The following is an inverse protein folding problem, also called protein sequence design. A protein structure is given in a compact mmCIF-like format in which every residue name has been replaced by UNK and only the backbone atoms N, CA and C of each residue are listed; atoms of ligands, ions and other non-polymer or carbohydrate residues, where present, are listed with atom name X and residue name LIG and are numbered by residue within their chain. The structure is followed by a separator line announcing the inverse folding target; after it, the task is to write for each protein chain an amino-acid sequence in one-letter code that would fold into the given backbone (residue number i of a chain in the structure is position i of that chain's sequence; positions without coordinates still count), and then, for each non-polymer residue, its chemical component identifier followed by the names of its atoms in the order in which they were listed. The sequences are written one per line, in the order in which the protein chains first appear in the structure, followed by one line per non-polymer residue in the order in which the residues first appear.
data_IF_494854459677
#
_entry.id   IF_494854459677
#
_cell.length_a   1.000
_cell.length_b   1.000
_cell.length_c   1.000
_cell.angle_alpha   90.00
_cell.angle_beta   90.00
_cell.angle_gamma   90.00
#
_symmetry.space_group_name_H-M   'P 1'
#
loop_
_entity.id
_entity.type
_entity.pdbx_description
1 polymer ?
#
# COMPACT_ATOMS: atom_id res chain seq x y z
N UNK A 1 68.60 -8.09 -24.65
CA UNK A 1 68.27 -7.73 -23.43
C UNK A 1 66.45 -7.90 -23.15
N UNK A 2 66.16 -9.07 -22.91
CA UNK A 2 65.37 -9.09 -21.76
C UNK A 2 64.60 -8.68 -21.39
N UNK A 3 62.91 -8.79 -20.99
CA UNK A 3 62.71 -9.83 -20.10
C UNK A 3 61.37 -9.96 -20.67
N UNK A 4 60.85 -11.47 -21.05
CA UNK A 4 59.95 -12.46 -20.11
C UNK A 4 58.86 -11.79 -19.19
N UNK A 5 57.76 -12.11 -19.33
CA UNK A 5 56.58 -13.45 -19.32
C UNK A 5 56.04 -13.95 -17.80
N UNK A 6 55.19 -14.18 -18.20
CA UNK A 6 54.94 -15.07 -17.28
C UNK A 6 53.32 -15.04 -16.26
N UNK A 7 52.54 -15.47 -16.22
CA UNK A 7 51.06 -15.76 -15.69
C UNK A 7 51.65 -16.77 -14.58
N UNK A 8 50.84 -16.48 -13.15
CA UNK A 8 50.65 -17.21 -12.15
C UNK A 8 49.69 -17.73 -11.88
N UNK A 9 48.93 -19.18 -11.97
CA UNK A 9 48.17 -19.93 -11.67
C UNK A 9 48.72 -20.63 -10.20
N UNK A 10 47.74 -20.24 -9.24
CA UNK A 10 47.66 -21.28 -8.25
C UNK A 10 46.89 -21.77 -7.80
N UNK A 11 45.96 -23.01 -7.50
CA UNK A 11 45.03 -23.85 -6.94
C UNK A 11 46.45 -24.39 -5.88
N UNK A 12 45.42 -24.02 -4.48
CA UNK A 12 45.90 -25.44 -3.33
C UNK A 12 44.60 -25.02 -1.95
N UNK A 13 44.57 -26.62 -2.62
CA UNK A 13 43.70 -27.29 -1.10
C UNK A 13 43.70 -27.34 0.23
N UNK A 14 43.00 -26.70 0.91
CA UNK A 14 42.75 -28.09 2.29
C UNK A 14 42.88 -27.28 3.44
N UNK A 15 41.69 -27.57 4.43
CA UNK A 15 42.23 -27.45 5.69
C UNK A 15 40.72 -26.97 6.59
N UNK A 16 39.73 -28.36 6.52
CA UNK A 16 38.62 -28.45 7.67
C UNK A 16 39.41 -28.73 8.97
N UNK A 17 39.00 -27.52 9.54
CA UNK A 17 39.75 -27.62 11.13
C UNK A 17 38.21 -27.33 11.65
N UNK A 18 37.91 -28.32 11.97
CA UNK A 18 36.49 -28.58 13.15
C UNK A 18 37.42 -28.36 14.61
N UNK A 19 37.26 -27.08 15.23
CA UNK A 19 37.69 -26.78 16.99
C UNK A 19 36.31 -26.36 17.45
N UNK A 20 36.00 -27.05 18.24
CA UNK A 20 35.43 -26.93 19.44
C UNK A 20 36.12 -26.21 20.57
N UNK A 21 35.72 -24.89 21.38
CA UNK A 21 35.14 -24.66 22.70
C UNK A 21 35.35 -23.32 22.93
N UNK A 22 34.13 -23.19 23.57
CA UNK A 22 33.28 -21.89 24.53
C UNK A 22 34.07 -20.53 24.70
N UNK A 23 33.57 -19.87 23.55
CA UNK A 23 33.19 -18.16 24.25
C UNK A 23 32.45 -17.78 24.42
N UNK A 24 31.94 -17.22 25.15
CA UNK A 24 30.68 -16.40 25.27
C UNK A 24 30.53 -15.16 24.48
N UNK A 25 29.99 -15.01 23.14
CA UNK A 25 30.00 -14.17 22.08
C UNK A 25 28.55 -14.39 22.24
N UNK A 26 27.59 -13.09 22.16
CA UNK A 26 26.24 -12.53 22.16
C UNK A 26 25.82 -12.99 20.53
N UNK A 27 25.77 -14.13 20.29
CA UNK A 27 24.88 -14.67 18.78
C UNK A 27 23.40 -13.86 18.72
N UNK A 28 23.53 -12.84 18.61
CA UNK A 28 22.27 -12.42 18.25
C UNK A 28 22.05 -13.45 17.11
N UNK A 29 21.36 -14.24 16.86
CA UNK A 29 20.70 -14.75 15.80
C UNK A 29 20.48 -13.49 14.31
N UNK A 30 21.31 -14.04 13.22
CA UNK A 30 20.82 -13.37 12.12
C UNK A 30 18.91 -13.70 12.10
N UNK A 31 17.76 -12.37 11.75
CA UNK A 31 16.51 -12.75 12.01
C UNK A 31 16.47 -13.45 10.91
N UNK A 32 16.00 -14.57 11.13
CA UNK A 32 15.25 -15.65 10.16
C UNK A 32 14.33 -14.84 9.42
N UNK A 33 14.27 -15.34 8.31
CA UNK A 33 13.62 -14.00 7.22
C UNK A 33 12.13 -14.51 7.42
N UNK A 34 11.45 -12.90 7.42
CA UNK A 34 9.84 -12.62 7.95
C UNK A 34 8.97 -13.33 7.00
N UNK A 35 8.11 -14.30 7.33
CA UNK A 35 7.63 -15.26 6.99
C UNK A 35 5.84 -14.55 5.89
N UNK A 36 5.81 -13.44 6.70
CA UNK A 36 5.14 -12.23 6.38
C UNK A 36 5.29 -10.91 6.93
N UNK A 37 4.74 -9.46 5.66
CA UNK A 37 4.77 -8.09 5.86
C UNK A 37 4.01 -7.79 7.27
N UNK A 38 4.87 -6.79 7.94
CA UNK A 38 4.66 -6.37 9.25
C UNK A 38 4.60 -4.70 9.18
N UNK A 39 4.14 -4.35 9.86
CA UNK A 39 3.76 -3.05 10.02
C UNK A 39 4.40 -2.73 11.66
N UNK A 40 5.21 -1.70 12.12
CA UNK A 40 6.15 -1.70 13.01
C UNK A 40 4.82 -0.06 14.13
N UNK A 41 3.38 -0.44 13.69
CA UNK A 41 2.45 0.54 15.08
C UNK A 41 1.76 -0.55 15.20
N UNK A 42 0.85 -0.20 16.27
CA UNK A 42 -0.67 -0.82 17.03
C UNK A 42 -1.46 -0.31 16.27
N UNK A 43 -1.23 1.17 15.59
CA UNK A 43 -2.65 1.72 14.84
C UNK A 43 -2.10 2.49 14.23
N UNK A 44 -3.08 2.64 13.34
CA UNK A 44 -2.87 3.62 11.64
C UNK A 44 -4.18 4.31 11.78
N UNK A 45 -4.59 5.34 12.08
CA UNK A 45 -5.92 6.04 11.66
C UNK A 45 -5.95 7.29 11.45
N UNK A 46 -6.64 7.32 10.28
CA UNK A 46 -7.24 8.47 9.44
C UNK A 46 -8.69 8.74 9.71
N UNK A 47 -8.23 10.23 10.22
CA UNK A 47 -9.29 11.25 10.11
C UNK A 47 -9.61 12.26 9.12
N UNK A 48 -10.90 12.05 8.55
CA UNK A 48 -11.09 13.48 7.16
C UNK A 48 -12.67 14.42 7.87
N UNK A 49 -12.62 15.23 7.29
CA UNK A 49 -13.83 15.99 7.29
C UNK A 49 -14.28 16.36 6.08
N UNK A 50 -15.28 15.31 5.60
CA UNK A 50 -16.43 15.83 4.16
C UNK A 50 -16.86 17.14 4.53
N UNK A 51 -16.77 18.43 3.98
CA UNK A 51 -17.59 19.38 3.62
C UNK A 51 -18.20 18.79 2.15
N UNK A 52 -19.50 19.31 2.77
CA UNK A 52 -20.71 18.99 1.46
C UNK A 52 -21.61 20.51 1.91
N UNK A 53 -22.36 20.84 0.96
CA UNK A 53 -23.75 21.95 0.76
C UNK A 53 -24.57 21.91 2.00
N UNK A 54 -24.68 20.48 2.62
CA UNK A 54 -25.59 20.47 3.23
C UNK A 54 -24.74 20.01 5.05
N UNK A 55 -24.35 18.95 5.70
CA UNK A 55 -23.72 18.71 7.18
C UNK A 55 -22.47 18.11 6.58
N UNK A 56 -21.71 18.36 7.39
CA UNK A 56 -20.12 17.67 7.64
C UNK A 56 -20.28 16.98 8.05
N UNK A 57 -19.45 16.18 7.27
CA UNK A 57 -19.21 14.54 8.11
C UNK A 57 -17.94 13.80 8.44
N UNK A 58 -18.01 14.17 9.67
CA UNK A 58 -16.29 13.39 10.23
C UNK A 58 -16.36 11.75 9.84
N UNK A 59 -15.40 11.47 8.68
CA UNK A 59 -14.98 10.37 8.46
C UNK A 59 -13.50 9.12 9.35
N UNK A 60 -13.54 8.31 10.09
CA UNK A 60 -12.76 8.13 10.53
C UNK A 60 -12.19 6.61 10.38
N UNK A 61 -10.92 6.30 9.70
CA UNK A 61 -10.42 5.02 9.35
C UNK A 61 -9.35 4.72 10.37
N UNK A 62 -9.58 3.72 11.07
CA UNK A 62 -8.31 2.83 12.22
C UNK A 62 -8.21 1.66 11.57
N UNK A 63 -6.87 1.10 11.47
CA UNK A 63 -6.68 -0.30 11.37
C UNK A 63 -5.61 -0.60 12.49
N UNK A 64 -6.03 -2.12 13.24
CA UNK A 64 -5.32 -2.00 14.06
C UNK A 64 -4.15 -3.52 13.95
N UNK A 65 -2.85 -3.06 14.66
CA UNK A 65 -2.21 -4.28 14.53
C UNK A 65 -1.71 -5.28 15.89
N UNK A 66 -1.49 -6.40 15.70
CA UNK A 66 -1.59 -6.61 16.76
C UNK A 66 0.25 -7.09 17.11
N UNK A 67 0.79 -7.32 18.11
CA UNK A 67 2.14 -7.16 18.66
C UNK A 67 3.19 -7.97 17.60
N UNK A 68 2.82 -8.88 16.61
CA UNK A 68 3.64 -8.87 15.46
C UNK A 68 3.39 -8.35 14.39
N UNK A 69 3.19 -7.26 14.52
CA UNK A 69 3.13 -6.32 13.09
C UNK A 69 1.56 -6.64 12.13
N UNK A 70 0.88 -7.76 12.08
CA UNK A 70 -0.14 -7.99 11.04
C UNK A 70 -1.32 -7.03 11.64
N UNK A 71 -1.64 -7.07 10.86
CA UNK A 71 -3.28 -6.46 10.74
C UNK A 71 -4.53 -7.34 11.03
N UNK A 72 -5.05 -6.92 12.11
CA UNK A 72 -6.12 -8.00 13.00
C UNK A 72 -7.70 -7.46 12.23
N UNK A 73 -7.71 -5.84 12.67
CA UNK A 73 -8.84 -5.34 12.17
C UNK A 73 -8.86 -3.84 11.45
N UNK A 74 -10.00 -3.38 11.21
CA UNK A 74 -10.32 -2.34 10.39
C UNK A 74 -12.23 -1.97 10.97
N UNK A 75 -12.17 -0.82 11.29
CA UNK A 75 -13.38 -0.15 11.81
C UNK A 75 -13.04 1.58 10.97
N UNK A 76 -14.23 1.74 10.07
CA UNK A 76 -14.60 2.74 9.25
C UNK A 76 -16.12 3.42 10.65
N UNK A 77 -15.39 4.98 10.75
CA UNK A 77 -17.12 5.58 11.46
C UNK A 77 -17.48 6.64 10.76
N UNK A 78 -18.58 7.24 10.81
CA UNK A 78 -18.75 8.04 10.40
C UNK A 78 -19.70 8.76 11.41
N UNK A 79 -19.33 10.14 11.45
CA UNK A 79 -20.07 11.15 12.46
C UNK A 79 -20.63 12.68 11.72
N UNK A 80 -21.86 12.57 11.71
CA UNK A 80 -22.65 13.94 11.24
C UNK A 80 -23.87 14.06 12.43
N UNK A 81 -24.51 15.34 11.87
CA UNK A 81 -25.27 16.26 13.46
C UNK A 81 -26.66 16.21 12.34
N UNK A 82 -27.62 15.32 12.91
CA UNK A 82 -29.04 15.54 11.89
C UNK A 82 -30.01 16.20 12.93
N UNK A 83 -30.41 17.44 12.11
CA UNK A 83 -31.35 18.17 13.16
C UNK A 83 -30.42 18.80 14.76
N UNK A 84 -30.52 18.72 15.92
CA UNK A 84 -30.14 18.90 16.81
C UNK A 84 -28.81 17.75 17.32
N UNK A 85 -28.99 16.45 16.58
CA UNK A 85 -28.71 15.11 17.40
C UNK A 85 -27.61 14.85 16.68
N UNK A 86 -26.36 14.40 17.32
CA UNK A 86 -25.31 13.18 16.46
C UNK A 86 -25.44 12.04 16.72
N UNK A 87 -25.40 11.77 15.18
CA UNK A 87 -25.08 10.46 14.84
C UNK A 87 -24.01 9.61 14.06
N UNK A 88 -24.11 8.72 14.68
CA UNK A 88 -22.74 7.79 14.37
C UNK A 88 -22.92 6.48 13.71
N UNK A 89 -22.42 6.09 13.03
CA UNK A 89 -22.14 4.80 12.06
C UNK A 89 -20.74 4.36 11.78
N UNK A 90 -20.91 2.84 12.71
CA UNK A 90 -19.64 2.48 12.50
C UNK A 90 -20.15 1.10 11.75
N UNK A 91 -18.73 0.53 10.88
CA UNK A 91 -18.68 -0.64 10.82
C UNK A 91 -17.31 -1.63 10.89
N UNK A 92 -17.27 -2.41 11.27
CA UNK A 92 -16.17 -3.14 11.53
C UNK A 92 -15.73 -4.58 10.45
N UNK A 93 -14.58 -4.46 10.20
CA UNK A 93 -14.12 -5.65 9.14
C UNK A 93 -12.56 -6.48 9.56
N UNK A 94 -13.08 -7.63 9.87
CA UNK A 94 -12.10 -8.77 11.22
C UNK A 94 -10.92 -9.34 9.47
N UNK A 95 -9.52 -9.79 10.11
CA UNK A 95 -8.84 -10.11 9.64
C UNK A 95 -8.25 -11.27 9.92
N UNK A 96 -8.26 -12.39 10.03
CA UNK A 96 -8.02 -13.66 10.51
C UNK A 96 -7.00 -14.57 9.20
N UNK A 97 -5.64 -15.34 9.73
CA UNK A 97 -4.72 -15.70 8.83
C UNK A 97 -4.93 -17.29 9.37
N UNK A 98 -4.55 -17.98 8.40
CA UNK A 98 -4.20 -18.91 8.09
C UNK A 98 -2.88 -19.54 7.40
N UNK A 99 -2.64 -20.61 7.62
CA UNK A 99 -1.72 -21.26 6.69
C UNK A 99 -1.66 -20.60 5.17
N UNK A 100 -0.75 -19.97 4.75
CA UNK A 100 -0.83 -19.67 3.22
C UNK A 100 -2.01 -18.51 2.63
N UNK A 101 -2.91 -17.87 3.97
CA UNK A 101 -3.97 -17.51 3.99
C UNK A 101 -4.10 -16.32 4.56
N UNK A 102 -5.39 -15.14 4.16
CA UNK A 102 -5.46 -14.32 5.15
C UNK A 102 -6.53 -14.27 4.77
N UNK A 103 -8.20 -14.55 5.56
CA UNK A 103 -9.75 -13.75 5.23
C UNK A 103 -9.84 -13.01 6.00
N UNK A 104 -10.56 -11.60 5.21
CA UNK A 104 -10.57 -10.15 5.37
C UNK A 104 -12.64 -10.65 5.24
N UNK A 105 -13.15 -10.42 6.56
CA UNK A 105 -14.78 -10.52 6.75
C UNK A 105 -15.37 -9.09 6.86
N UNK A 106 -16.17 -8.33 6.28
CA UNK A 106 -17.27 -6.92 6.65
C UNK A 106 -17.84 -7.57 7.36
N UNK A 107 -18.65 -6.42 7.77
CA UNK A 107 -19.90 -6.22 8.36
C UNK A 107 -20.98 -7.04 7.94
N UNK A 108 -21.24 -6.33 6.77
CA UNK A 108 -21.71 -6.83 5.58
C UNK A 108 -21.66 -8.39 5.18
N UNK A 109 -21.07 -9.45 5.58
CA UNK A 109 -20.68 -10.34 5.46
C UNK A 109 -20.16 -10.60 3.79
N UNK A 110 -19.73 -10.23 3.63
CA UNK A 110 -18.62 -10.30 2.18
C UNK A 110 -17.37 -10.74 2.88
N UNK A 111 -17.12 -11.66 2.36
CA UNK A 111 -15.68 -12.42 2.68
C UNK A 111 -14.28 -12.34 1.50
N UNK A 112 -14.10 -11.95 1.64
CA UNK A 112 -12.23 -11.92 0.74
C UNK A 112 -11.05 -12.30 1.61
N UNK A 113 -11.01 -13.80 0.56
CA UNK A 113 -10.32 -14.88 0.75
C UNK A 113 -8.90 -14.76 -0.01
N UNK A 114 -7.70 -14.41 0.61
CA UNK A 114 -6.41 -14.03 0.14
C UNK A 114 -5.94 -15.21 0.17
N UNK A 115 -4.92 -15.99 -1.17
CA UNK A 115 -3.94 -16.55 -1.00
C UNK A 115 -2.98 -16.43 -1.01
N UNK A 116 -2.04 -16.43 0.29
CA UNK A 116 -0.68 -16.05 0.21
C UNK A 116 0.09 -16.71 -0.42
N UNK A 117 1.33 -16.21 -1.14
CA UNK A 117 2.72 -16.77 -1.08
C UNK A 117 3.51 -16.94 0.17
N UNK A 118 4.43 -17.60 0.30
CA UNK A 118 6.03 -17.85 1.37
C UNK A 118 6.37 -16.30 1.86
N UNK A 119 6.03 -15.84 1.61
CA UNK A 119 5.82 -14.00 2.32
C UNK A 119 5.45 -13.63 2.69
N UNK A 120 4.17 -14.59 2.96
CA UNK A 120 2.69 -13.73 3.38
C UNK A 120 2.38 -12.38 2.56
N UNK A 121 2.60 -12.52 1.13
CA UNK A 121 1.57 -11.38 0.16
C UNK A 121 0.67 -12.29 -0.29
N UNK A 122 -0.23 -11.54 -0.93
CA UNK A 122 -1.22 -12.29 -1.78
C UNK A 122 -1.12 -12.53 -3.38
N UNK A 123 -1.38 -14.00 -4.04
CA UNK A 123 -1.11 -14.00 -5.02
C UNK A 123 -2.53 -14.04 -5.72
N UNK A 124 -3.62 -14.87 -5.17
CA UNK A 124 -4.93 -14.17 -5.53
C UNK A 124 -5.91 -14.16 -4.25
N UNK A 125 -6.66 -13.49 -4.64
CA UNK A 125 -8.12 -13.13 -4.06
C UNK A 125 -9.43 -13.64 -4.60
N UNK A 126 -10.31 -14.27 -3.66
CA UNK A 126 -11.42 -14.96 -3.98
C UNK A 126 -12.19 -13.43 -3.00
N UNK A 127 -13.43 -12.74 -3.73
CA UNK A 127 -14.17 -11.93 -2.59
C UNK A 127 -15.57 -12.42 -3.45
N UNK A 128 -16.37 -13.11 -1.94
CA UNK A 128 -17.74 -13.47 -2.29
C UNK A 128 -18.69 -12.51 -1.37
N UNK A 129 -20.06 -11.84 -1.66
CA UNK A 129 -20.94 -11.17 -1.27
C UNK A 129 -22.00 -11.83 -0.88
N UNK A 130 -22.91 -11.77 0.31
CA UNK A 130 -24.05 -12.24 0.55
C UNK A 130 -25.01 -12.71 -0.38
N UNK A 131 -24.86 -12.23 -1.51
CA UNK A 131 -25.87 -12.80 -2.54
C UNK A 131 -25.20 -13.81 -3.47
N UNK A 132 -24.04 -13.89 -3.16
CA UNK A 132 -23.13 -15.27 -3.73
C UNK A 132 -22.29 -14.83 -4.87
N UNK A 133 -21.94 -13.79 -5.65
CA UNK A 133 -21.54 -12.97 -6.36
C UNK A 133 -20.22 -13.32 -6.27
N UNK A 134 -19.43 -13.57 -7.14
CA UNK A 134 -18.02 -13.80 -7.13
C UNK A 134 -16.95 -12.66 -7.77
N UNK A 135 -15.96 -12.32 -7.24
CA UNK A 135 -14.80 -11.57 -7.59
C UNK A 135 -13.46 -12.24 -7.64
N UNK A 136 -12.90 -12.53 -8.64
CA UNK A 136 -12.16 -12.88 -8.06
C UNK A 136 -10.41 -12.14 -9.20
N UNK A 137 -9.20 -12.05 -7.85
CA UNK A 137 -8.27 -11.43 -8.36
C UNK A 137 -7.03 -12.03 -8.44
N UNK A 138 -6.02 -11.30 -9.33
CA UNK A 138 -4.36 -11.80 -9.14
C UNK A 138 -3.59 -10.94 -8.83
N UNK A 139 -2.78 -11.13 -8.69
CA UNK A 139 -1.56 -10.01 -7.79
C UNK A 139 -0.30 -10.74 -8.45
N UNK A 140 0.65 -9.09 -9.23
CA UNK A 140 2.31 -9.74 -9.46
C UNK A 140 2.89 -8.59 -8.73
N UNK A 141 4.02 -8.93 -8.61
CA UNK A 141 5.02 -7.88 -7.66
C UNK A 141 6.29 -8.01 -8.42
N UNK A 142 6.64 -6.47 -7.92
CA UNK A 142 8.73 -6.31 -8.35
C UNK A 142 8.53 -7.04 -6.59
N UNK A 143 9.61 -7.74 -7.11
CA UNK A 143 10.71 -8.27 -5.57
C UNK A 143 11.93 -7.29 -5.47
N UNK A 144 12.53 -6.97 -4.28
CA UNK A 144 13.44 -6.44 -4.34
C UNK A 144 14.60 -6.68 -3.74
N UNK A 145 15.55 -6.21 -3.95
CA UNK A 145 17.16 -7.17 -3.48
C UNK A 145 16.71 -7.71 -1.85
N UNK A 146 15.90 -6.80 -0.89
CA UNK A 146 15.60 -7.52 0.30
C UNK A 146 14.22 -8.37 0.61
N UNK A 147 14.01 -8.84 -1.06
CA UNK A 147 12.76 -9.56 -0.55
C UNK A 147 11.37 -9.20 -0.43
N UNK A 148 11.56 -7.88 0.05
CA UNK A 148 9.88 -6.81 -0.13
C UNK A 148 9.54 -7.23 -1.61
N UNK A 149 8.44 -7.07 -1.31
CA UNK A 149 7.45 -7.16 -2.60
C UNK A 149 6.29 -5.69 -2.58
N UNK A 150 6.42 -5.14 -4.03
CA UNK A 150 6.08 -4.36 -4.43
C UNK A 150 5.22 -4.95 -5.72
N UNK A 151 3.10 -3.71 -5.53
CA UNK A 151 2.31 -4.36 -5.99
C UNK A 151 2.86 -4.23 -7.46
N UNK A 152 2.74 -4.71 -8.13
CA UNK A 152 3.21 -4.19 -9.98
C UNK A 152 2.03 -4.31 -10.79
N UNK A 153 0.67 -5.67 -10.33
CA UNK A 153 -0.49 -5.88 -10.77
C UNK A 153 -1.42 -6.12 -10.26
N UNK A 154 -2.68 -5.87 -10.58
CA UNK A 154 -3.94 -6.51 -9.99
C UNK A 154 -4.37 -6.32 -11.05
N UNK A 155 -5.15 -7.73 -11.24
CA UNK A 155 -6.20 -8.10 -12.39
C UNK A 155 -7.59 -8.82 -11.57
N UNK A 156 -8.64 -8.68 -12.23
CA UNK A 156 -9.96 -8.35 -11.90
C UNK A 156 -10.49 -8.86 -13.07
N UNK A 157 -11.23 -10.32 -12.46
CA UNK A 157 -12.06 -11.13 -13.59
C UNK A 157 -13.46 -11.16 -12.94
N UNK A 158 -14.70 -11.46 -13.71
CA UNK A 158 -15.97 -11.66 -13.34
C UNK A 158 -15.95 -13.46 -12.87
N UNK A 159 -17.16 -13.45 -12.80
CA UNK A 159 -17.26 -15.01 -13.11
C UNK A 159 -17.57 -15.58 -14.03
N UNK A 160 -17.90 -14.83 -15.00
CA UNK A 160 -17.44 -15.68 -16.38
C UNK A 160 -15.76 -16.23 -16.79
N UNK A 161 -15.15 -15.52 -16.00
CA UNK A 161 -13.56 -15.43 -16.17
C UNK A 161 -13.29 -14.36 -17.15
N UNK A 162 -14.04 -13.55 -17.40
CA UNK A 162 -13.75 -12.35 -18.19
C UNK A 162 -12.96 -10.93 -17.27
N UNK A 163 -11.78 -10.84 -18.03
CA UNK A 163 -11.42 -10.01 -17.11
C UNK A 163 -12.05 -8.48 -17.24
N UNK A 164 -12.49 -7.47 -16.25
CA UNK A 164 -13.08 -6.83 -15.92
C UNK A 164 -12.50 -5.08 -16.25
N UNK A 165 -11.66 -5.39 -14.94
CA UNK A 165 -10.18 -4.14 -14.81
C UNK A 165 -9.39 -4.67 -14.30
N UNK A 166 -7.98 -4.09 -14.65
CA UNK A 166 -6.77 -4.04 -13.56
C UNK A 166 -6.16 -2.35 -13.55
N UNK A 167 -5.25 -2.59 -12.55
CA UNK A 167 -3.97 -1.50 -12.28
C UNK A 167 -2.94 -2.32 -12.42
N UNK A 168 -1.80 -1.54 -13.64
CA UNK A 168 -0.14 -1.80 -13.10
C UNK A 168 0.24 -0.78 -12.29
N UNK A 169 1.44 -1.00 -12.37
CA UNK A 169 2.44 -0.08 -11.71
C UNK A 169 3.66 -0.50 -12.22
N UNK A 170 4.32 0.11 -12.73
CA UNK A 170 5.59 0.61 -13.02
C UNK A 170 6.68 1.16 -12.19
N UNK A 171 7.83 0.40 -11.55
CA UNK A 171 8.76 1.25 -10.79
C UNK A 171 10.27 1.47 -11.57
N UNK A 172 10.15 1.20 -12.81
CA UNK A 172 11.18 1.55 -13.22
C UNK A 172 12.04 2.58 -13.29
N UNK A 173 11.41 3.99 -12.81
CA UNK A 173 11.80 5.00 -12.24
C UNK A 173 11.06 5.02 -10.68
N UNK A 174 11.56 4.72 -9.74
CA UNK A 174 11.06 4.92 -8.35
C UNK A 174 10.70 6.69 -7.81
N UNK A 175 11.17 7.53 -8.29
CA UNK A 175 10.73 8.11 -8.18
C UNK A 175 9.53 9.22 -9.19
N UNK A 176 9.10 7.90 -10.03
CA UNK A 176 7.84 8.49 -11.29
C UNK A 176 7.10 7.36 -11.23
N UNK A 177 6.82 6.54 -10.54
CA UNK A 177 5.72 5.05 -10.84
C UNK A 177 4.54 5.62 -11.53
N UNK A 178 4.65 4.97 -12.62
CA UNK A 178 3.86 4.67 -14.23
C UNK A 178 2.66 3.92 -13.81
N UNK A 179 1.66 4.76 -13.87
CA UNK A 179 -0.04 4.07 -13.40
C UNK A 179 -0.59 4.43 -14.11
N UNK A 180 -1.15 2.61 -15.00
CA UNK A 180 -1.78 2.31 -16.26
C UNK A 180 -3.38 1.81 -15.19
N UNK A 181 -4.17 2.21 -15.43
CA UNK A 181 -5.62 1.41 -15.13
C UNK A 181 -6.69 1.27 -16.36
N UNK A 182 -7.50 0.03 -15.89
CA UNK A 182 -8.45 0.20 -16.92
C UNK A 182 -9.58 0.06 -16.14
N UNK A 183 -10.83 0.22 -16.23
CA UNK A 183 -12.03 -0.33 -15.95
C UNK A 183 -13.25 -0.63 -17.11
N UNK A 184 -13.65 -1.91 -17.35
CA UNK A 184 -13.76 -2.19 -18.77
C UNK A 184 -13.35 -1.70 -19.73
N UNK A 185 -14.20 -0.72 -20.49
CA UNK A 185 -13.93 0.20 -21.62
C UNK A 185 -13.06 1.32 -21.41
N UNK A 186 -13.03 1.98 -20.11
CA UNK A 186 -12.11 3.12 -20.00
C UNK A 186 -10.56 2.73 -19.33
N UNK A 187 -9.90 3.78 -20.23
CA UNK A 187 -8.87 3.42 -19.25
C UNK A 187 -7.57 4.99 -19.54
N UNK A 188 -7.36 4.53 -18.02
CA UNK A 188 -6.40 6.07 -17.55
C UNK A 188 -5.30 5.92 -16.95
N UNK A 189 -4.06 7.00 -17.61
CA UNK A 189 -2.91 6.65 -17.11
C UNK A 189 -2.46 7.96 -16.46
N UNK A 190 -1.54 7.56 -15.22
CA UNK A 190 -0.73 8.66 -14.71
C UNK A 190 0.60 8.31 -13.99
N UNK A 191 0.69 9.02 -13.78
CA UNK A 191 2.86 9.43 -12.72
C UNK A 191 2.26 9.68 -11.47
N UNK A 192 2.67 9.02 -10.64
CA UNK A 192 2.85 9.56 -9.16
C UNK A 192 4.62 9.61 -9.15
N UNK A 193 4.67 11.09 -8.54
CA UNK A 193 5.89 11.32 -8.37
C UNK A 193 6.57 11.95 -7.02
N UNK A 194 7.37 11.60 -6.49
CA UNK A 194 8.34 11.97 -5.37
C UNK A 194 9.75 13.17 -6.00
N UNK A 195 9.52 14.29 -5.56
CA UNK A 195 10.41 15.28 -5.99
C UNK A 195 11.93 14.77 -5.47
N UNK A 196 12.85 14.74 -6.37
CA UNK A 196 14.11 15.29 -6.21
C UNK A 196 14.95 15.51 -5.32
N UNK A 197 16.02 15.23 -4.01
CA UNK A 197 16.69 16.01 -3.44
C UNK A 197 15.62 16.56 -2.22
N UNK A 198 14.52 16.23 -2.45
CA UNK A 198 13.34 16.17 -1.09
C UNK A 198 12.61 15.18 -0.89
N UNK A 199 12.82 14.08 -0.85
CA UNK A 199 11.91 12.91 -0.93
C UNK A 199 11.99 12.79 1.02
N UNK A 200 10.44 12.48 1.00
CA UNK A 200 10.32 12.03 2.67
C UNK A 200 10.24 10.82 2.59
N UNK A 201 11.21 9.72 3.43
CA UNK A 201 11.30 8.40 3.66
C UNK A 201 9.71 8.30 4.72
N UNK A 202 9.26 7.36 3.91
CA UNK A 202 7.79 6.00 4.22
C UNK A 202 7.92 5.85 5.36
N UNK A 203 8.53 6.32 6.32
CA UNK A 203 8.98 5.43 7.87
C UNK A 203 7.34 5.03 8.78
N UNK A 204 6.42 6.21 8.14
CA UNK A 204 5.04 6.02 8.35
C UNK A 204 4.56 4.54 8.02
N UNK A 205 4.82 3.89 6.81
CA UNK A 205 4.75 2.76 6.27
C UNK A 205 3.25 2.72 5.88
N UNK A 206 2.65 4.29 5.50
CA UNK A 206 1.71 4.21 5.01
C UNK A 206 1.30 4.03 3.17
N UNK A 207 0.45 3.30 2.78
CA UNK A 207 0.04 3.80 1.09
C UNK A 207 -0.31 5.39 0.70
N UNK A 208 -0.39 5.62 -0.35
CA UNK A 208 -0.69 6.99 -0.85
C UNK A 208 -2.73 6.64 -0.87
N UNK A 209 -2.79 8.12 -0.32
CA UNK A 209 -4.60 8.74 -0.53
C UNK A 209 -4.89 7.86 -1.47
N UNK A 210 -4.16 8.62 -2.86
CA UNK A 210 -5.15 8.22 -4.07
C UNK A 210 -4.85 6.33 -4.37
N UNK A 211 -4.06 5.58 -3.74
CA UNK A 211 -4.37 4.00 -3.98
C UNK A 211 -5.59 3.06 -3.79
N UNK A 212 -6.22 3.71 -2.45
CA UNK A 212 -7.67 2.90 -1.73
C UNK A 212 -8.69 4.07 -2.43
N UNK A 213 -8.41 4.88 -3.21
CA UNK A 213 -9.51 5.67 -4.21
C UNK A 213 -9.76 4.66 -5.83
N UNK A 214 -8.53 4.02 -5.91
CA UNK A 214 -8.87 3.69 -7.61
C UNK A 214 -8.88 2.31 -7.85
N UNK A 215 -10.13 2.06 -8.05
CA UNK A 215 -10.60 0.76 -8.74
C UNK A 215 -9.66 -0.53 -9.94
N UNK A 216 -9.72 -1.01 -9.12
CA UNK A 216 -10.09 -2.04 -7.97
C UNK A 216 -9.34 -2.35 -6.75
N UNK A 217 -8.16 -1.53 -6.68
CA UNK A 217 -8.02 -1.36 -5.75
C UNK A 217 -8.42 -1.06 -3.93
N UNK A 218 -9.21 0.06 -4.42
CA UNK A 218 -10.43 0.50 -3.45
C UNK A 218 -11.03 -0.32 -2.87
N UNK A 219 -11.47 -2.04 -3.60
CA UNK A 219 -11.98 -3.25 -3.11
C UNK A 219 -11.37 -3.67 -2.32
N UNK A 220 -10.05 -2.98 -1.84
CA UNK A 220 -8.75 -4.09 -1.25
C UNK A 220 -8.04 -3.31 -0.03
N UNK A 221 -8.44 -1.72 0.38
CA UNK A 221 -7.95 -1.34 1.64
C UNK A 221 -7.74 -1.82 2.54
N UNK A 222 -8.29 -2.73 3.18
CA UNK A 222 -8.29 -3.19 4.27
C UNK A 222 -6.58 -4.46 3.95
N UNK A 223 -6.57 -4.81 2.78
CA UNK A 223 -5.13 -5.62 2.61
C UNK A 223 -4.31 -4.40 2.29
N UNK A 224 -4.94 -3.20 1.60
CA UNK A 224 -3.20 -2.23 1.55
C UNK A 224 -2.75 -2.26 2.58
N UNK A 225 -3.41 -1.72 3.84
CA UNK A 225 -2.78 -1.35 4.83
C UNK A 225 -2.08 -2.65 5.67
N UNK A 226 -2.75 -3.30 5.57
CA UNK A 226 -2.11 -4.76 6.19
C UNK A 226 -1.22 -5.48 5.66
N UNK A 227 -0.68 -4.60 4.37
CA UNK A 227 0.07 -5.18 3.54
C UNK A 227 0.32 -6.48 2.79
N UNK A 228 -1.08 -6.88 2.85
CA UNK A 228 -1.14 -8.38 2.25
C UNK A 228 -0.84 -8.31 0.65
N UNK A 229 -1.27 -6.87 0.17
CA UNK A 229 -0.86 -6.44 -1.19
C UNK A 229 0.30 -6.10 -1.42
N UNK A 230 1.67 -6.01 -0.57
CA UNK A 230 2.53 -5.18 -1.42
C UNK A 230 2.77 -4.11 0.09
N UNK A 231 4.55 -3.84 0.01
CA UNK A 231 4.78 -2.50 0.91
C UNK A 231 4.66 -1.58 0.37
N UNK A 232 4.55 -0.17 0.95
CA UNK A 232 4.29 0.96 0.48
C UNK A 232 5.38 1.29 -0.39
N UNK A 233 5.23 2.44 -0.81
CA UNK A 233 6.40 3.16 -1.72
C UNK A 233 7.49 4.01 -0.72
N UNK A 234 9.20 3.65 -0.87
CA UNK A 234 10.20 3.93 0.18
C UNK A 234 9.88 5.42 0.34
N UNK A 235 9.36 6.69 -0.70
CA UNK A 235 9.21 7.57 0.19
C UNK A 235 7.83 7.83 -0.36
N UNK A 236 7.40 9.27 0.17
CA UNK A 236 5.92 9.69 0.13
C UNK A 236 5.82 10.07 -1.12
N UNK A 237 4.55 9.97 -1.97
CA UNK A 237 4.48 10.51 -3.40
C UNK A 237 3.99 12.07 -2.89
N UNK A 238 3.97 13.11 -3.33
CA UNK A 238 4.40 14.42 -3.44
C UNK A 238 2.81 15.19 -4.70
N UNK A 239 3.13 13.86 -5.74
CA UNK A 239 2.02 14.40 -6.93
C UNK A 239 1.19 12.87 -7.93
N UNK A 240 0.12 13.21 -8.05
CA UNK A 240 -0.34 12.56 -8.84
C UNK A 240 -1.35 13.18 -10.40
N UNK A 241 -0.52 12.73 -11.94
CA UNK A 241 -0.33 13.73 -12.22
C UNK A 241 -1.38 12.42 -13.83
N UNK A 242 -2.27 12.90 -13.95
CA UNK A 242 -2.77 12.37 -15.18
C UNK A 242 -2.25 12.55 -16.94
N UNK A 243 -2.63 11.55 -17.55
CA UNK A 243 -1.74 11.52 -19.07
C UNK A 243 -2.65 12.68 -19.44
N UNK A 244 -2.41 13.26 -20.73
CA UNK A 244 -3.04 14.26 -21.58
C UNK A 244 -4.06 15.57 -20.64
N UNK A 245 -2.70 15.76 -19.75
CA UNK A 245 -3.72 16.72 -18.96
C UNK A 245 -3.44 18.39 -19.06
N UNK A 246 -2.93 18.36 -20.17
CA UNK A 246 -3.22 19.65 -21.22
C UNK A 246 -4.45 20.73 -20.90
N UNK A 247 -5.34 19.62 -21.03
CA UNK A 247 -6.54 20.74 -21.15
C UNK A 247 -7.30 20.49 -19.54
N UNK A 248 -6.95 19.88 -18.68
CA UNK A 248 -8.41 19.68 -17.27
C UNK A 248 -6.61 20.44 -16.04
N UNK A 249 -5.81 20.35 -16.40
CA UNK A 249 -4.73 20.16 -15.55
C UNK A 249 -4.53 19.73 -14.33
N UNK A 250 -6.09 18.47 -14.45
CA UNK A 250 -6.05 17.74 -13.32
C UNK A 250 -4.95 16.85 -12.36
N UNK A 251 -4.10 17.39 -11.87
CA UNK A 251 -2.72 17.33 -11.28
C UNK A 251 -2.83 17.17 -9.29
N UNK A 252 -3.39 16.41 -8.59
CA UNK A 252 -3.31 16.32 -7.50
C UNK A 252 -2.09 16.48 -6.90
N UNK A 253 -1.70 17.16 -5.93
CA UNK A 253 -0.52 17.38 -4.75
C UNK A 253 -1.22 17.13 -3.63
N UNK A 254 0.15 16.29 -2.69
CA UNK A 254 0.05 15.86 -1.63
C UNK A 254 1.05 16.94 -0.75
N UNK A 255 0.58 17.41 0.41
CA UNK A 255 1.31 18.00 1.21
C UNK A 255 1.35 17.54 2.76
N UNK A 256 2.66 16.93 2.92
CA UNK A 256 2.18 16.31 4.33
C UNK A 256 3.04 17.27 5.46
N UNK A 257 2.58 16.74 6.53
CA UNK A 257 3.00 17.17 7.76
C UNK A 257 3.59 16.18 9.07
N UNK A 258 4.82 16.33 9.30
CA UNK A 258 5.18 15.21 10.06
C UNK A 258 5.81 15.78 11.56
N UNK A 259 5.88 15.12 12.73
CA UNK A 259 5.95 14.86 13.91
C UNK A 259 7.69 14.92 14.10
N UNK A 260 8.07 15.16 15.71
CA UNK A 260 9.46 14.49 15.56
C UNK A 260 10.32 13.48 15.18
N UNK A 261 9.79 12.34 14.82
CA UNK A 261 10.28 10.96 14.52
C UNK A 261 9.98 11.00 13.13
N UNK A 262 9.41 11.97 12.23
CA UNK A 262 9.25 12.18 10.84
C UNK A 262 8.00 11.08 10.25
N UNK A 263 7.31 10.65 11.51
CA UNK A 263 5.88 10.36 10.94
C UNK A 263 4.84 11.22 10.53
N UNK A 264 4.28 10.60 9.72
CA UNK A 264 3.11 11.68 9.10
C UNK A 264 2.15 11.83 10.00
N UNK A 265 1.51 13.27 10.70
CA UNK A 265 0.11 13.43 11.12
C UNK A 265 -0.86 13.76 10.46
N UNK A 266 -0.42 14.67 9.11
CA UNK A 266 -1.70 14.82 8.27
C UNK A 266 -0.94 15.23 6.75
N UNK A 267 -2.25 14.94 5.92
CA UNK A 267 -1.94 15.08 4.22
C UNK A 267 -2.72 16.06 3.88
N UNK A 268 -2.77 17.13 3.21
CA UNK A 268 -3.14 18.60 2.34
C UNK A 268 -3.42 17.68 1.37
N UNK A 269 -4.09 17.11 0.56
CA UNK A 269 -4.60 17.05 -0.90
C UNK A 269 -5.30 17.96 -1.69
N UNK A 270 -4.65 18.59 -2.65
CA UNK A 270 -5.37 19.51 -3.56
C UNK A 270 -5.32 19.11 -4.74
N UNK A 271 -6.67 18.70 -5.65
CA UNK A 271 -6.98 18.66 -6.70
C UNK A 271 -7.24 19.94 -7.44
N UNK A 272 -6.13 19.97 -8.40
CA UNK A 272 -6.90 21.34 -9.60
C UNK A 272 -6.97 21.05 -10.44
N UNK A 273 -8.68 21.68 -10.74
CA UNK A 273 -8.96 21.46 -11.79
C UNK A 273 -9.48 22.72 -12.71
N UNK A 274 -9.35 22.73 -13.72
CA UNK A 274 -9.71 23.74 -15.17
C UNK A 274 -10.19 23.42 -15.82
N UNK A 275 -11.58 23.83 -15.64
CA UNK A 275 -12.88 23.66 -16.72
C UNK A 275 -12.96 25.16 -17.46
N UNK A 276 -13.29 25.09 -18.39
CA UNK A 276 -13.91 26.19 -19.36
C UNK A 276 -12.49 27.72 -19.24
N UNK A 277 -11.43 27.16 -18.61
CA UNK A 277 -10.58 28.79 -18.28
C UNK A 277 -10.59 28.98 -16.50
N UNK A 278 -11.39 28.33 -16.28
CA UNK A 278 -11.24 28.43 -14.36
C UNK A 278 -11.00 27.59 -13.62
N UNK A 279 -10.19 27.86 -12.88
CA UNK A 279 -9.46 26.97 -11.55
C UNK A 279 -10.80 27.06 -10.68
N UNK A 280 -10.63 25.72 -10.73
CA UNK A 280 -11.90 24.99 -9.30
C UNK A 280 -10.87 24.08 -8.46
N UNK A 281 -10.40 24.12 -7.35
CA UNK A 281 -9.63 23.46 -6.29
C UNK A 281 -10.59 22.53 -5.22
N UNK A 282 -10.26 21.49 -5.34
CA UNK A 282 -11.16 19.94 -4.80
C UNK A 282 -9.72 20.34 -3.54
N UNK A 283 -9.45 20.64 -2.11
CA UNK A 283 -9.47 20.25 -0.87
C UNK A 283 -9.77 19.31 -0.15
N UNK A 284 -8.75 18.32 0.49
CA UNK A 284 -8.93 17.40 1.46
C UNK A 284 -7.65 17.48 2.26
N UNK A 285 -8.55 17.31 3.32
CA UNK A 285 -7.27 17.11 4.95
C UNK A 285 -7.60 16.06 5.68
N UNK A 286 -6.40 15.09 5.36
CA UNK A 286 -6.75 13.92 6.52
C UNK A 286 -5.72 13.84 7.26
N UNK A 287 -6.22 13.82 8.51
CA UNK A 287 -5.38 13.95 9.93
C UNK A 287 -4.72 12.41 10.19
N UNK A 288 -3.60 11.98 10.79
CA UNK A 288 -3.11 10.42 11.00
C UNK A 288 -2.72 10.82 12.37
N UNK A 289 -3.28 9.39 13.26
CA UNK A 289 -2.40 8.57 14.56
C UNK A 289 -1.93 7.62 14.25
N UNK A 290 -0.96 7.66 13.89
CA UNK A 290 0.68 6.88 13.97
C UNK A 290 1.28 6.71 15.31
N UNK A 291 0.94 4.83 16.13
CA UNK A 291 1.57 4.77 16.87
C UNK A 291 1.28 3.45 17.33
#
# INVERSE_FOLDING_TARGET
TRFSGIMFSLLLLGGLAACSDDNNGSDTPEPEPSTYPTTPFSKIELKEVIESDAQPVTATHTYLYNSAGRLTSYTGKQSFTAGDELFEIENTTTVEYKDHQAVITDEAGTVSTYTLNDKGYATTCTSQDMAGNTRTYTFSYLINTEDKYYLENITEKLDDGKEYSFITIDYSNFRALRIQQKVDTFEHNSTATTPSDNEIANISEIPSLFITDMYPLSMHAVAIYGKILGEPANYLITQLIPDSNGESEETTTYTYTLDNRGIVTSCHAVVRHIRNGYEQDYTRTVNYTIE
#
